data_IF_651682545408
#
_entry.id   IF_651682545408
#
_cell.length_a   1.000
_cell.length_b   1.000
_cell.length_c   1.000
_cell.angle_alpha   90.00
_cell.angle_beta   90.00
_cell.angle_gamma   90.00
#
_symmetry.space_group_name_H-M   'P 1'
#
loop_
_entity.id
_entity.type
_entity.pdbx_description
1 polymer ?
#
# COMPACT_ATOMS: atom_id res chain seq x y z
N UNK A 1 -7.18 -3.12 11.21
CA UNK A 1 -4.87 -2.41 11.69
C UNK A 1 -5.49 -1.33 10.84
N UNK A 2 -4.07 -0.68 10.94
CA UNK A 2 -3.73 0.32 9.61
C UNK A 2 -2.43 0.53 9.60
N UNK A 3 -2.02 0.23 8.43
CA UNK A 3 -0.75 0.53 7.93
C UNK A 3 -0.52 2.08 6.91
N UNK A 4 0.30 2.43 7.38
CA UNK A 4 0.76 3.90 6.62
C UNK A 4 1.61 3.90 5.77
N UNK A 5 1.60 3.63 5.05
CA UNK A 5 3.21 4.32 4.00
C UNK A 5 3.45 5.53 3.61
N UNK A 6 4.55 6.32 4.64
CA UNK A 6 4.85 7.57 3.70
C UNK A 6 6.13 7.86 3.02
N UNK A 7 6.10 8.10 1.94
CA UNK A 7 7.21 7.99 0.76
C UNK A 7 7.96 9.61 1.34
N UNK A 8 9.27 9.25 2.20
CA UNK A 8 10.63 10.26 2.55
C UNK A 8 11.37 10.38 1.44
N UNK A 9 11.45 9.48 0.84
CA UNK A 9 12.42 9.96 -0.54
C UNK A 9 11.74 10.09 -1.59
N UNK A 10 11.65 11.70 -2.40
CA UNK A 10 12.04 12.29 -3.53
C UNK A 10 11.15 13.60 -3.62
N UNK A 11 11.17 14.16 -5.09
CA UNK A 11 10.21 15.78 -5.30
C UNK A 11 8.82 15.46 -5.14
N UNK A 12 8.33 14.85 -4.45
CA UNK A 12 7.08 14.59 -4.52
C UNK A 12 6.66 13.64 -2.82
N UNK A 13 7.18 15.14 -1.81
CA UNK A 13 6.99 15.00 -0.73
C UNK A 13 5.06 15.16 -0.43
N UNK A 14 4.23 13.99 0.02
CA UNK A 14 3.25 14.38 0.42
C UNK A 14 2.08 13.29 0.01
N UNK A 15 2.77 12.51 -1.12
CA UNK A 15 1.93 11.07 -1.38
C UNK A 15 1.63 10.48 -0.39
N UNK A 16 0.56 10.11 0.07
CA UNK A 16 0.47 9.14 1.47
C UNK A 16 -0.60 7.80 0.30
N UNK A 17 -0.17 6.59 0.98
CA UNK A 17 -0.88 5.56 0.72
C UNK A 17 -1.16 4.89 2.07
N UNK A 18 -2.22 4.34 2.39
CA UNK A 18 -2.46 3.55 3.59
C UNK A 18 -3.24 2.37 3.33
N UNK A 19 -2.95 1.43 4.00
CA UNK A 19 -3.41 0.34 4.27
C UNK A 19 -4.15 -0.59 5.10
N UNK A 20 -5.15 -0.95 5.00
CA UNK A 20 -6.16 -1.16 6.08
C UNK A 20 -6.58 -2.53 6.10
N UNK A 21 -6.20 -3.44 7.08
CA UNK A 21 -6.35 -4.69 6.71
C UNK A 21 -7.34 -5.10 8.66
N UNK A 22 -8.13 -5.88 8.33
CA UNK A 22 -8.44 -6.54 9.29
C UNK A 22 -9.11 -8.46 8.76
N UNK A 23 -9.96 -9.14 9.71
CA UNK A 23 -10.48 -10.42 9.48
C UNK A 23 -11.76 -10.20 9.72
N UNK A 24 -12.79 -10.52 9.01
CA UNK A 24 -13.97 -11.09 9.25
C UNK A 24 -13.96 -11.72 10.32
N UNK A 25 -15.50 -12.41 10.62
CA UNK A 25 -16.17 -13.67 11.79
C UNK A 25 -15.66 -14.86 11.51
N UNK A 26 -15.34 -14.72 9.98
CA UNK A 26 -14.80 -16.23 9.28
C UNK A 26 -13.56 -16.99 9.24
N UNK A 27 -12.70 -15.92 9.62
CA UNK A 27 -11.15 -15.83 9.33
C UNK A 27 -10.59 -15.22 8.05
N UNK A 28 -11.24 -14.86 7.40
CA UNK A 28 -10.71 -14.05 5.92
C UNK A 28 -10.13 -12.79 6.38
N UNK A 29 -8.83 -12.46 5.87
CA UNK A 29 -8.47 -11.42 5.75
C UNK A 29 -9.04 -10.43 4.52
N UNK A 30 -9.02 -9.11 5.08
CA UNK A 30 -9.27 -7.94 3.99
C UNK A 30 -7.97 -7.05 4.05
N UNK A 31 -7.96 -6.37 2.92
CA UNK A 31 -6.93 -5.46 2.71
C UNK A 31 -7.45 -4.04 1.55
N UNK A 32 -7.89 -3.14 2.45
CA UNK A 32 -8.03 -1.85 1.54
C UNK A 32 -7.35 -0.85 1.18
N UNK A 33 -6.25 -0.90 0.49
CA UNK A 33 -5.86 0.33 -0.24
C UNK A 33 -6.66 1.91 -0.11
N UNK A 34 -5.86 2.56 0.07
CA UNK A 34 -6.05 4.47 -0.24
C UNK A 34 -5.28 4.92 -1.03
N UNK A 35 -5.67 5.73 -1.85
CA UNK A 35 -4.64 6.97 -1.77
C UNK A 35 -5.03 8.09 -1.24
N UNK A 36 -4.25 9.16 -0.73
CA UNK A 36 -4.45 10.45 -0.26
C UNK A 36 -3.84 10.74 1.01
N UNK A 37 -3.78 11.93 1.64
CA UNK A 37 -3.36 12.01 2.80
C UNK A 37 -4.74 11.76 4.22
N UNK A 38 -5.86 11.65 4.04
CA UNK A 38 -7.06 11.25 4.64
C UNK A 38 -7.87 9.89 4.34
N UNK A 39 -7.04 8.88 3.14
CA UNK A 39 -8.00 7.92 2.77
C UNK A 39 -8.71 8.08 1.70
N UNK A 40 -8.68 9.58 1.19
CA UNK A 40 -9.89 10.38 0.37
C UNK A 40 -10.25 9.38 -0.82
N UNK A 41 -9.77 8.57 -1.59
CA UNK A 41 -9.97 7.79 -2.44
C UNK A 41 -9.17 5.80 -2.31
N UNK A 42 -10.89 4.93 -1.80
CA UNK A 42 -9.90 3.65 -2.54
C UNK A 42 -9.57 3.51 -4.06
N UNK A 43 -8.69 2.34 -3.72
CA UNK A 43 -7.55 2.49 -4.98
C UNK A 43 -8.04 1.15 -5.45
N UNK A 44 -8.28 0.07 -4.43
CA UNK A 44 -8.01 -1.60 -4.36
C UNK A 44 -8.24 -2.22 -3.31
N UNK A 45 -8.73 -3.58 -3.38
CA UNK A 45 -8.84 -4.34 -2.21
C UNK A 45 -8.82 -5.51 -2.69
N UNK A 46 -8.66 -6.45 -1.44
CA UNK A 46 -7.95 -8.11 -1.50
C UNK A 46 -8.48 -8.33 -0.26
N UNK A 47 -9.04 -9.72 -0.68
CA UNK A 47 -9.56 -11.00 0.46
C UNK A 47 -8.55 -11.68 0.14
N UNK A 48 -7.94 -12.10 1.72
CA UNK A 48 -6.75 -13.13 1.43
C UNK A 48 -7.20 -13.84 2.48
N UNK A 49 -6.32 -15.50 2.85
CA UNK A 49 -6.98 -16.50 3.12
C UNK A 49 -6.48 -16.34 4.82
N UNK A 50 -5.32 -15.70 4.53
CA UNK A 50 -3.94 -15.95 5.84
C UNK A 50 -3.15 -14.93 5.80
N UNK A 51 -2.84 -14.67 6.95
CA UNK A 51 -1.56 -13.37 7.21
C UNK A 51 -0.14 -13.39 6.38
N UNK A 52 0.09 -14.96 6.15
CA UNK A 52 1.33 -14.86 4.93
C UNK A 52 0.91 -14.34 3.85
N UNK A 53 -0.08 -14.48 3.30
CA UNK A 53 -0.98 -14.30 1.95
C UNK A 53 -0.61 -12.25 2.42
N UNK A 54 -1.22 -11.94 3.17
CA UNK A 54 -0.99 -10.31 3.55
C UNK A 54 0.63 -10.18 3.34
N UNK A 55 1.07 -10.69 3.91
CA UNK A 55 2.46 -10.06 4.03
C UNK A 55 3.53 -9.79 2.45
N UNK A 56 3.10 -11.19 1.55
CA UNK A 56 3.22 -11.14 0.86
C UNK A 56 3.10 -10.03 -0.49
N UNK A 57 1.32 -9.59 -0.38
CA UNK A 57 0.96 -8.63 -0.81
C UNK A 57 1.45 -7.25 -0.74
N UNK A 58 1.83 -6.82 0.53
CA UNK A 58 2.15 -6.04 0.64
C UNK A 58 3.86 -5.68 0.68
N UNK A 59 5.02 -6.86 0.54
CA UNK A 59 5.75 -6.78 0.11
C UNK A 59 6.17 -6.79 -1.58
N UNK A 60 5.08 -7.42 -2.29
CA UNK A 60 4.84 -7.00 -3.26
C UNK A 60 4.85 -5.50 -3.77
N UNK A 61 3.74 -4.73 -3.20
CA UNK A 61 3.46 -3.62 -3.13
C UNK A 61 4.69 -2.28 -3.19
N UNK A 62 5.23 -2.78 -1.69
CA UNK A 62 6.46 -2.02 -1.65
C UNK A 62 7.18 -2.02 -2.80
N UNK A 63 7.52 -3.63 -2.97
CA UNK A 63 9.15 -3.32 -4.30
C UNK A 63 8.18 -2.88 -5.55
N UNK A 64 7.01 -3.00 -5.44
CA UNK A 64 6.27 -2.40 -7.24
C UNK A 64 6.91 -0.36 -6.89
N UNK A 65 6.46 0.01 -5.52
CA UNK A 65 6.53 1.67 -5.21
C UNK A 65 7.72 2.14 -5.70
N UNK A 66 9.01 0.70 -4.84
CA UNK A 66 10.14 1.36 -4.99
C UNK A 66 10.93 1.58 -6.76
N UNK A 67 10.43 0.73 -7.22
CA UNK A 67 10.61 0.69 -8.86
C UNK A 67 9.87 2.03 -9.61
N UNK A 68 8.09 1.97 -9.22
CA UNK A 68 7.77 3.16 -9.81
C UNK A 68 8.62 5.10 -9.33
N UNK A 69 9.10 4.70 -8.06
CA UNK A 69 10.32 5.67 -7.52
C UNK A 69 11.40 5.74 -7.49
N UNK A 70 11.88 5.08 -8.01
CA UNK A 70 13.78 5.34 -8.61
C UNK A 70 13.50 4.87 -9.96
N UNK A 71 12.49 4.74 -10.55
CA UNK A 71 13.12 4.32 -12.16
C UNK A 71 12.69 5.79 -12.50
N UNK A 72 13.86 6.38 -12.83
CA UNK A 72 14.40 7.29 -13.84
C UNK A 72 14.62 8.95 -13.19
N UNK A 73 15.96 9.24 -12.96
CA UNK A 73 16.25 10.58 -13.37
C UNK A 73 15.99 10.53 -14.86
N UNK A 74 15.02 11.24 -15.10
CA UNK A 74 15.57 12.05 -16.72
C UNK A 74 16.34 12.46 -16.20
N UNK A 75 17.77 12.22 -17.09
CA UNK A 75 18.66 12.84 -17.81
C UNK A 75 17.93 13.79 -18.72
N UNK A 76 17.47 15.02 -18.44
CA UNK A 76 17.30 15.83 -19.68
C UNK A 76 18.08 16.67 -19.74
#
# INVERSE_FOLDING_TARGET
MTIRMINSTGKRNGRFVAYEYGEDLFGTIYLDKFSGRDRSKLIDKWRLNDLGSLIRVLDLEISRREEENYERPIFA
#
